data_IF_434018053445
#
_entry.id   IF_434018053445
#
_cell.length_a   1.000
_cell.length_b   1.000
_cell.length_c   1.000
_cell.angle_alpha   90.00
_cell.angle_beta   90.00
_cell.angle_gamma   90.00
#
_symmetry.space_group_name_H-M   'P 1'
#
loop_
_entity.id
_entity.type
_entity.pdbx_description
1 polymer ?
#
# COMPACT_ATOMS: atom_id res chain seq x y z
N UNK A 1 -22.24 -9.37 0.63
CA UNK A 1 -22.60 -8.32 -0.42
C UNK A 1 -21.03 -7.88 -0.84
N UNK A 2 -21.03 -8.18 -1.92
CA UNK A 2 -19.28 -7.75 -2.04
C UNK A 2 -19.22 -6.35 -2.94
N UNK A 3 -18.56 -5.46 -2.15
CA UNK A 3 -17.81 -4.14 -3.41
C UNK A 3 -17.09 -4.25 -3.37
N UNK A 4 -16.62 -5.09 -4.69
CA UNK A 4 -15.89 -5.14 -5.26
C UNK A 4 -16.23 -3.38 -6.01
N UNK A 5 -15.07 -2.66 -5.09
CA UNK A 5 -14.65 -1.21 -5.82
C UNK A 5 -13.86 -0.86 -7.13
N UNK A 6 -14.45 -1.19 -7.92
CA UNK A 6 -13.79 -1.25 -9.38
C UNK A 6 -12.77 -0.66 -9.48
N UNK A 7 -11.77 -1.15 -10.05
CA UNK A 7 -10.52 -1.64 -10.50
C UNK A 7 -9.95 -0.15 -11.33
N UNK A 8 -10.91 0.91 -11.45
CA UNK A 8 -10.92 1.82 -12.60
C UNK A 8 -10.40 2.70 -11.99
N UNK A 9 -9.49 2.69 -11.19
CA UNK A 9 -8.25 4.25 -11.39
C UNK A 9 -6.77 3.71 -12.17
N UNK A 10 -7.27 2.76 -13.32
CA UNK A 10 -6.82 2.84 -14.35
C UNK A 10 -6.21 3.58 -15.20
N UNK A 11 -7.54 4.47 -15.27
CA UNK A 11 -7.74 5.08 -16.46
C UNK A 11 -7.79 6.69 -16.68
N UNK A 12 -6.65 7.17 -15.64
CA UNK A 12 -7.10 8.54 -15.91
C UNK A 12 -5.14 9.49 -15.63
N UNK A 13 -4.60 8.23 -16.47
CA UNK A 13 -3.01 8.92 -16.71
C UNK A 13 -2.51 8.70 -18.16
N UNK A 14 -2.91 9.04 -19.00
CA UNK A 14 -2.55 9.54 -20.76
C UNK A 14 -3.68 10.80 -20.76
N UNK A 15 -3.27 11.98 -20.78
CA UNK A 15 -3.47 12.92 -21.13
C UNK A 15 -2.04 12.89 -21.94
N UNK A 16 -1.81 12.57 -23.33
CA UNK A 16 -1.03 13.06 -24.28
C UNK A 16 -1.35 14.15 -24.40
N UNK A 17 -0.47 15.43 -23.36
CA UNK A 17 -0.30 16.63 -24.42
C UNK A 17 0.40 16.78 -25.04
N UNK A 18 0.24 17.08 -26.84
CA UNK A 18 1.26 17.40 -27.36
C UNK A 18 2.23 18.58 -26.84
N UNK A 19 3.31 18.15 -26.10
CA UNK A 19 4.44 19.32 -25.10
C UNK A 19 4.78 20.23 -26.10
N UNK A 20 5.01 19.73 -27.76
CA UNK A 20 5.70 20.55 -28.35
C UNK A 20 5.22 21.49 -28.97
N UNK A 21 4.08 21.72 -28.68
CA UNK A 21 2.84 23.01 -29.03
C UNK A 21 3.10 23.68 -28.25
N UNK A 22 3.16 23.37 -26.90
CA UNK A 22 3.04 24.27 -25.81
C UNK A 22 4.39 25.32 -25.64
N UNK A 23 5.49 24.71 -25.40
CA UNK A 23 6.50 24.86 -25.02
C UNK A 23 7.63 25.22 -26.19
N UNK A 24 7.86 26.68 -25.58
CA UNK A 24 8.54 28.08 -26.70
C UNK A 24 9.99 27.66 -26.48
N UNK A 25 9.93 27.49 -25.03
CA UNK A 25 11.47 27.14 -24.69
C UNK A 25 12.21 25.99 -24.27
N UNK A 26 13.88 25.94 -24.85
CA UNK A 26 14.76 24.70 -24.50
C UNK A 26 16.23 25.44 -23.75
N UNK A 27 16.19 24.71 -22.71
CA UNK A 27 17.58 24.76 -22.09
C UNK A 27 17.94 23.31 -21.60
N UNK A 28 19.48 23.38 -21.84
CA UNK A 28 19.53 21.93 -22.03
C UNK A 28 21.42 22.08 -21.44
N UNK A 29 21.92 21.08 -20.34
CA UNK A 29 22.90 20.88 -19.58
C UNK A 29 23.35 22.33 -19.45
N UNK A 30 22.83 23.26 -18.55
CA UNK A 30 22.84 24.57 -18.01
C UNK A 30 23.02 24.41 -16.67
N UNK A 31 23.80 25.08 -15.82
CA UNK A 31 23.89 25.40 -14.18
C UNK A 31 23.62 26.73 -13.57
N UNK A 32 22.62 26.52 -12.56
CA UNK A 32 22.21 28.01 -12.13
C UNK A 32 22.43 28.19 -10.74
N UNK A 33 23.41 28.84 -10.61
CA UNK A 33 23.73 29.19 -9.16
C UNK A 33 23.78 30.45 -8.17
N UNK A 34 23.54 30.79 -7.10
CA UNK A 34 23.24 32.09 -6.53
C UNK A 34 24.35 32.51 -5.48
N UNK A 35 25.32 31.73 -6.00
CA UNK A 35 26.59 31.82 -4.94
C UNK A 35 27.79 32.91 -5.98
N UNK A 36 27.10 33.36 -6.91
CA UNK A 36 27.78 34.41 -7.80
C UNK A 36 27.28 35.79 -7.26
N UNK A 37 28.31 37.07 -6.82
CA UNK A 37 27.15 38.40 -7.18
C UNK A 37 27.21 38.78 -8.65
N UNK A 38 26.00 38.09 -9.34
CA UNK A 38 25.21 38.75 -10.38
C UNK A 38 23.99 37.85 -10.31
N UNK A 39 22.91 38.93 -9.46
CA UNK A 39 21.82 38.79 -9.86
C UNK A 39 21.66 39.38 -11.24
N UNK A 40 21.76 37.85 -11.79
CA UNK A 40 20.96 37.80 -12.99
C UNK A 40 20.58 36.53 -13.20
N UNK A 41 19.95 35.35 -12.48
CA UNK A 41 19.40 34.68 -13.03
C UNK A 41 18.23 34.77 -13.38
N UNK A 42 17.71 34.86 -14.43
CA UNK A 42 16.82 35.17 -15.19
C UNK A 42 16.17 33.59 -15.73
N UNK A 43 15.67 32.65 -14.87
CA UNK A 43 14.84 31.58 -14.72
C UNK A 43 13.69 32.08 -14.88
N UNK A 44 13.47 31.17 -16.60
CA UNK A 44 12.24 31.13 -17.33
C UNK A 44 11.29 30.05 -16.60
N UNK A 45 9.94 30.98 -16.29
CA UNK A 45 9.14 29.73 -15.85
C UNK A 45 8.06 29.73 -16.33
N UNK A 46 7.95 29.81 -17.63
CA UNK A 46 7.25 30.27 -18.53
C UNK A 46 7.40 29.37 -19.80
N UNK A 47 5.98 28.55 -20.32
CA UNK A 47 6.65 27.91 -21.77
C UNK A 47 7.89 27.39 -22.04
N UNK A 48 8.25 26.48 -20.92
CA UNK A 48 10.01 26.42 -21.14
C UNK A 48 10.25 24.87 -20.56
N UNK A 49 10.92 23.96 -20.79
CA UNK A 49 12.18 22.83 -20.73
C UNK A 49 13.16 22.65 -20.31
N UNK A 50 13.59 22.23 -19.28
CA UNK A 50 14.74 22.26 -18.72
C UNK A 50 15.42 20.43 -19.00
N UNK A 51 16.04 20.72 -19.71
CA UNK A 51 17.04 19.20 -19.67
C UNK A 51 18.21 18.59 -19.33
N UNK A 52 18.76 17.93 -18.06
CA UNK A 52 20.12 17.94 -17.23
C UNK A 52 20.93 19.28 -16.89
N UNK A 53 19.57 20.21 -16.50
CA UNK A 53 20.19 21.39 -15.95
C UNK A 53 19.76 21.21 -14.25
N UNK A 54 21.25 22.05 -13.55
CA UNK A 54 21.41 22.19 -12.67
C UNK A 54 21.09 23.03 -11.41
N UNK A 55 20.09 23.68 -10.51
CA UNK A 55 20.04 25.06 -9.67
C UNK A 55 20.48 24.49 -8.43
N UNK A 56 21.40 25.74 -7.63
CA UNK A 56 21.38 25.19 -6.65
C UNK A 56 21.40 26.44 -6.12
N UNK A 57 21.03 26.74 -4.50
CA UNK A 57 21.35 27.46 -3.75
C UNK A 57 20.15 28.48 -4.17
N UNK A 58 18.69 28.21 -5.32
CA UNK A 58 18.19 29.13 -5.51
C UNK A 58 16.25 28.99 -4.44
N UNK A 59 16.25 30.60 -4.81
CA UNK A 59 15.36 30.87 -3.77
C UNK A 59 14.16 31.71 -4.80
N UNK A 60 12.78 30.56 -5.88
CA UNK A 60 11.32 30.52 -6.39
C UNK A 60 10.68 31.36 -5.45
N UNK A 61 11.04 32.58 -5.48
CA UNK A 61 10.09 33.48 -4.12
C UNK A 61 8.81 34.17 -5.18
N UNK A 62 7.36 34.33 -4.94
CA UNK A 62 6.20 34.65 -5.71
C UNK A 62 5.86 34.57 -7.00
N UNK A 63 6.73 33.18 -7.63
CA UNK A 63 6.48 32.92 -8.99
C UNK A 63 6.00 32.31 -9.66
N UNK A 64 4.79 32.44 -10.80
CA UNK A 64 4.19 31.77 -11.33
C UNK A 64 4.63 30.95 -12.48
N UNK A 65 4.44 29.33 -12.42
CA UNK A 65 4.67 28.67 -13.11
C UNK A 65 3.89 28.03 -14.29
N UNK A 66 3.74 28.42 -15.50
CA UNK A 66 3.30 28.50 -16.55
C UNK A 66 3.68 26.88 -17.65
N UNK A 67 3.70 26.16 -17.65
CA UNK A 67 3.83 25.13 -18.51
C UNK A 67 5.53 24.63 -18.45
N UNK A 68 6.11 24.94 -16.96
CA UNK A 68 6.99 24.45 -17.32
C UNK A 68 7.51 22.34 -16.87
N UNK A 69 8.39 22.17 -17.67
CA UNK A 69 8.96 21.03 -17.53
C UNK A 69 10.72 21.05 -17.34
N UNK A 70 11.19 20.28 -16.19
CA UNK A 70 12.06 19.37 -15.53
C UNK A 70 12.35 18.36 -16.19
N UNK A 71 13.13 18.20 -16.33
CA UNK A 71 13.53 16.87 -17.26
C UNK A 71 15.30 16.24 -16.87
N UNK A 72 15.32 15.09 -16.02
CA UNK A 72 16.57 14.45 -15.68
C UNK A 72 17.54 15.96 -14.90
N UNK A 73 16.57 16.86 -14.31
CA UNK A 73 17.33 18.27 -13.50
C UNK A 73 17.63 17.51 -11.97
N UNK A 74 18.87 18.53 -11.50
CA UNK A 74 18.85 18.57 -9.99
C UNK A 74 18.67 19.83 -9.40
N UNK A 75 18.38 19.42 -8.30
CA UNK A 75 17.72 21.36 -7.34
C UNK A 75 18.40 20.34 -5.77
N UNK A 76 19.05 21.72 -5.39
CA UNK A 76 20.33 21.38 -4.29
C UNK A 76 19.61 22.56 -3.76
N UNK A 77 19.29 22.42 -2.47
CA UNK A 77 19.49 23.89 -1.39
C UNK A 77 18.37 24.46 -1.88
N UNK A 78 17.48 24.16 -2.77
CA UNK A 78 16.38 25.29 -3.37
C UNK A 78 15.34 25.78 -1.97
N UNK A 79 14.49 26.89 -2.58
CA UNK A 79 13.17 27.43 -1.58
C UNK A 79 12.40 27.73 -3.00
N UNK A 80 11.21 26.68 -2.54
CA UNK A 80 10.12 27.63 -3.47
C UNK A 80 8.93 27.75 -2.46
N UNK A 81 8.86 29.32 -2.40
CA UNK A 81 7.98 30.26 -1.23
C UNK A 81 7.23 31.13 -1.72
N UNK A 82 5.19 30.67 -1.65
CA UNK A 82 4.80 31.61 -2.66
C UNK A 82 3.97 31.00 -3.70
N UNK A 83 5.10 30.28 -4.49
CA UNK A 83 4.90 29.97 -5.50
C UNK A 83 3.51 29.66 -6.31
N UNK A 84 3.22 29.49 -7.62
CA UNK A 84 1.71 28.72 -7.79
C UNK A 84 1.94 28.48 -9.30
N UNK A 85 1.20 27.32 -9.26
CA UNK A 85 0.79 26.58 -10.77
C UNK A 85 -0.55 27.68 -11.27
N UNK A 86 0.08 28.29 -12.30
CA UNK A 86 -1.32 29.21 -13.44
C UNK A 86 -2.10 28.26 -13.39
N UNK A 87 -3.41 28.96 -13.57
CA UNK A 87 -5.09 28.20 -13.99
C UNK A 87 -4.26 27.50 -15.45
N UNK A 88 -5.05 26.20 -15.84
CA UNK A 88 -4.95 25.69 -17.13
C UNK A 88 -3.17 25.06 -17.42
N UNK A 89 -2.35 25.37 -16.76
CA UNK A 89 -1.00 25.00 -16.85
C UNK A 89 -0.68 24.21 -16.15
N UNK A 90 1.04 23.37 -16.48
CA UNK A 90 1.17 22.27 -15.58
C UNK A 90 2.75 22.84 -14.98
N UNK A 91 3.09 22.02 -13.99
CA UNK A 91 4.53 22.05 -13.64
C UNK A 91 4.85 20.96 -13.45
N UNK A 92 6.04 19.85 -13.76
CA UNK A 92 6.24 18.57 -13.91
C UNK A 92 8.00 18.63 -13.93
N UNK A 93 8.21 17.65 -12.88
CA UNK A 93 9.78 17.17 -12.32
C UNK A 93 9.49 15.87 -13.32
N UNK A 94 10.69 15.22 -13.87
CA UNK A 94 10.48 14.12 -14.39
C UNK A 94 11.75 13.51 -13.95
N UNK A 95 12.35 12.86 -13.76
CA UNK A 95 13.73 12.14 -13.50
C UNK A 95 14.53 12.65 -12.75
N UNK A 96 14.03 13.83 -11.90
CA UNK A 96 14.90 14.86 -11.36
C UNK A 96 15.50 14.53 -9.54
N UNK A 97 16.52 14.97 -9.43
CA UNK A 97 16.82 14.67 -7.95
C UNK A 97 16.57 16.34 -7.20
N UNK A 98 15.65 15.95 -6.09
CA UNK A 98 15.61 17.15 -5.51
C UNK A 98 16.33 16.70 -3.87
N UNK A 99 17.22 17.78 -3.50
CA UNK A 99 17.88 17.50 -2.19
C UNK A 99 17.73 18.76 -1.53
N UNK A 100 17.51 18.77 -0.15
CA UNK A 100 17.48 20.19 0.70
C UNK A 100 16.34 21.06 -0.15
N UNK A 101 15.09 20.65 -0.24
CA UNK A 101 14.27 21.97 -1.00
C UNK A 101 13.32 21.56 -0.16
N UNK A 102 13.25 23.32 0.74
CA UNK A 102 11.58 23.75 0.78
C UNK A 102 10.59 24.42 0.37
N UNK A 103 9.24 23.57 0.19
CA UNK A 103 8.42 24.20 -0.53
C UNK A 103 7.43 24.83 0.34
N UNK A 104 6.89 26.40 0.23
CA UNK A 104 6.38 26.74 1.95
C UNK A 104 5.57 27.59 1.03
N UNK A 105 4.16 27.78 1.64
CA UNK A 105 3.06 28.27 1.16
C UNK A 105 2.73 28.81 0.15
N UNK A 106 2.86 27.44 -0.73
CA UNK A 106 3.03 27.12 -2.64
C UNK A 106 1.28 26.54 -2.89
N UNK A 107 0.95 26.98 -3.63
CA UNK A 107 -0.25 26.74 -4.50
C UNK A 107 0.05 25.70 -5.69
N UNK A 108 0.52 24.25 -5.69
CA UNK A 108 1.06 23.31 -6.39
C UNK A 108 -0.06 22.59 -6.93
N UNK A 109 -1.25 22.65 -6.54
CA UNK A 109 -2.41 21.86 -7.49
C UNK A 109 -2.01 21.36 -8.48
N UNK A 110 -2.50 19.86 -8.92
CA UNK A 110 -2.11 19.40 -9.83
C UNK A 110 -0.50 18.74 -10.38
N UNK A 111 0.38 19.33 -9.48
CA UNK A 111 1.98 19.28 -9.70
C UNK A 111 1.86 17.81 -9.64
N UNK A 112 3.13 17.78 -11.13
CA UNK A 112 3.01 15.98 -11.37
C UNK A 112 4.87 16.06 -11.29
N UNK A 113 5.15 14.81 -10.12
CA UNK A 113 6.79 14.51 -10.29
C UNK A 113 6.80 12.70 -10.15
N UNK A 114 7.73 12.53 -11.01
CA UNK A 114 7.63 10.91 -12.00
C UNK A 114 9.25 10.98 -11.66
N UNK A 115 9.64 9.66 -11.55
CA UNK A 115 11.38 8.99 -11.32
C UNK A 115 11.87 9.76 -10.84
N UNK A 116 11.37 10.25 -9.72
CA UNK A 116 12.53 11.52 -9.17
C UNK A 116 12.85 10.74 -7.76
N UNK A 117 13.72 11.49 -7.25
CA UNK A 117 14.60 10.90 -5.77
C UNK A 117 14.08 12.34 -5.15
N UNK A 118 13.34 12.30 -4.01
CA UNK A 118 13.02 13.48 -3.37
C UNK A 118 14.32 13.24 -1.35
N UNK A 119 15.40 13.68 -1.15
CA UNK A 119 16.44 13.92 0.06
C UNK A 119 15.73 14.57 0.74
N UNK A 120 15.36 14.86 1.74
CA UNK A 120 15.04 16.28 2.74
C UNK A 120 14.46 17.11 1.67
N UNK A 121 12.72 16.86 1.70
CA UNK A 121 12.21 18.10 1.12
C UNK A 121 10.92 17.62 1.87
N UNK A 122 10.77 19.26 2.17
CA UNK A 122 9.73 19.58 3.25
C UNK A 122 8.64 20.19 2.41
N UNK A 123 7.55 20.01 2.38
CA UNK A 123 6.46 20.73 2.09
C UNK A 123 5.97 21.03 3.23
N UNK A 124 5.00 22.22 3.35
CA UNK A 124 4.71 23.36 4.33
C UNK A 124 3.64 24.47 3.88
N UNK A 125 2.55 24.05 4.49
CA UNK A 125 1.72 25.26 4.30
C UNK A 125 1.23 25.05 2.84
N UNK A 126 0.95 24.25 1.69
CA UNK A 126 1.11 24.40 0.65
C UNK A 126 -0.05 23.46 0.21
N UNK A 127 -0.60 24.09 -0.65
CA UNK A 127 -1.52 23.48 -1.53
C UNK A 127 -1.25 22.78 -2.70
N UNK A 128 -1.57 21.20 -2.44
CA UNK A 128 -1.27 20.32 -3.38
C UNK A 128 -2.49 19.14 -3.65
N UNK A 129 -3.80 19.67 -3.90
CA UNK A 129 -4.88 19.14 -4.41
C UNK A 129 -4.39 18.63 -5.97
N UNK A 130 -4.56 16.71 -5.74
CA UNK A 130 -4.31 16.29 -6.78
C UNK A 130 -3.23 16.27 -7.65
N UNK A 131 -2.22 16.52 -6.63
CA UNK A 131 -0.81 15.74 -7.49
C UNK A 131 -0.61 14.83 -7.83
N UNK A 132 0.23 14.53 -8.45
CA UNK A 132 0.93 12.99 -8.69
C UNK A 132 1.79 12.60 -8.48
N UNK A 133 2.62 11.96 -7.71
CA UNK A 133 3.86 11.45 -7.35
C UNK A 133 3.83 9.84 -7.84
N UNK A 134 4.54 9.56 -9.05
CA UNK A 134 4.36 8.58 -9.81
C UNK A 134 5.76 7.72 -10.11
N UNK A 135 6.51 6.57 -8.85
CA UNK A 135 8.11 6.16 -9.46
C UNK A 135 8.89 6.88 -8.62
N UNK A 136 8.68 7.82 -7.45
CA UNK A 136 9.57 8.48 -6.61
C UNK A 136 9.69 7.26 -5.37
N UNK A 137 11.60 7.80 -5.16
CA UNK A 137 12.10 7.54 -3.71
C UNK A 137 11.46 8.88 -2.53
N UNK A 138 11.59 8.48 -1.39
CA UNK A 138 11.18 9.54 -0.38
C UNK A 138 12.19 9.18 0.78
N UNK A 139 13.21 9.82 0.85
CA UNK A 139 14.33 9.92 2.17
C UNK A 139 14.06 11.32 2.87
N UNK A 140 13.40 11.29 4.16
CA UNK A 140 13.49 12.80 5.04
C UNK A 140 12.32 13.33 4.62
N UNK A 141 11.27 12.72 3.83
CA UNK A 141 10.43 13.58 3.07
C UNK A 141 9.19 14.33 4.41
N UNK A 142 9.01 15.51 4.73
CA UNK A 142 7.99 15.85 5.70
C UNK A 142 6.88 16.72 4.94
N UNK A 143 5.66 16.37 5.29
CA UNK A 143 3.94 17.17 5.17
C UNK A 143 4.26 17.76 6.40
N UNK A 144 4.10 19.13 6.30
CA UNK A 144 4.27 20.14 7.20
C UNK A 144 2.18 20.94 7.70
N UNK A 145 2.25 21.16 8.69
CA UNK A 145 0.97 21.62 9.40
C UNK A 145 -0.17 21.50 8.11
N UNK A 146 -0.55 22.81 7.27
CA UNK A 146 -1.68 22.79 6.26
C UNK A 146 -1.37 22.62 4.87
N UNK A 147 -0.75 21.01 4.63
CA UNK A 147 -0.66 20.87 3.52
C UNK A 147 -2.06 20.26 2.56
N UNK A 148 -2.19 20.54 1.56
CA UNK A 148 -3.37 19.68 1.12
C UNK A 148 -3.18 18.81 -0.04
N UNK A 149 -3.46 17.39 0.42
CA UNK A 149 -2.86 16.53 -0.44
C UNK A 149 -4.48 15.42 -0.40
N UNK A 150 -5.41 16.28 -0.75
CA UNK A 150 -6.62 15.74 -1.59
C UNK A 150 -6.90 15.50 -2.80
N UNK A 151 -7.22 14.52 -3.16
CA UNK A 151 -6.89 13.99 -4.47
C UNK A 151 -5.49 13.58 -4.89
N UNK A 152 -5.10 13.23 -4.17
CA UNK A 152 -3.78 13.22 -4.45
C UNK A 152 -3.30 11.76 -4.96
N UNK A 153 -2.25 11.37 -5.64
CA UNK A 153 -2.11 9.77 -5.93
C UNK A 153 0.01 9.70 -6.08
N UNK A 154 0.00 9.14 -4.67
CA UNK A 154 1.11 8.31 -4.44
C UNK A 154 1.22 7.31 -4.81
N UNK A 155 1.84 6.88 -5.99
CA UNK A 155 1.82 5.48 -6.16
C UNK A 155 2.97 4.93 -7.12
N UNK A 156 3.20 3.37 -7.02
CA UNK A 156 4.61 2.75 -8.20
C UNK A 156 5.81 3.02 -6.71
N UNK A 157 5.90 3.84 -5.50
CA UNK A 157 7.03 3.90 -4.72
C UNK A 157 8.42 2.65 -4.89
N UNK A 158 9.23 3.60 -5.08
CA UNK A 158 10.30 2.50 -4.71
C UNK A 158 12.13 3.34 -4.39
N UNK A 159 12.79 2.64 -4.25
CA UNK A 159 13.92 3.00 -3.27
C UNK A 159 13.91 3.03 -2.04
N UNK A 160 13.84 4.52 -1.39
CA UNK A 160 13.16 4.91 0.05
C UNK A 160 12.41 5.05 -0.01
N UNK A 161 11.54 5.03 1.61
CA UNK A 161 10.34 5.79 1.34
C UNK A 161 10.68 6.05 3.22
N UNK A 162 11.10 7.42 3.38
CA UNK A 162 10.39 8.02 5.28
C UNK A 162 9.71 8.86 4.75
N UNK A 163 8.80 8.89 4.72
CA UNK A 163 7.64 10.53 4.97
C UNK A 163 6.93 10.21 6.04
N UNK A 164 7.05 12.04 6.67
CA UNK A 164 6.45 11.52 7.84
C UNK A 164 5.36 13.09 7.77
N UNK A 165 4.38 12.88 8.47
CA UNK A 165 3.61 14.40 8.36
C UNK A 165 3.90 14.73 9.99
N UNK A 166 4.25 16.18 10.09
CA UNK A 166 4.00 17.08 11.25
C UNK A 166 2.92 18.18 11.56
N UNK A 167 2.43 17.65 12.60
CA UNK A 167 1.22 18.43 12.69
C UNK A 167 1.32 19.49 13.53
N UNK A 168 2.04 20.47 13.79
CA UNK A 168 2.22 21.41 15.01
C UNK A 168 0.89 22.49 15.20
N UNK A 169 0.59 23.15 14.11
CA UNK A 169 -0.35 24.03 14.07
C UNK A 169 -1.80 24.00 13.32
N UNK A 170 -1.44 22.76 12.84
CA UNK A 170 -2.30 22.36 11.56
C UNK A 170 -2.35 20.65 11.03
N UNK A 171 -2.79 20.70 10.45
CA UNK A 171 -2.86 18.97 9.79
C UNK A 171 -3.01 18.74 8.18
N UNK A 172 -2.29 17.59 7.67
CA UNK A 172 -2.55 17.50 6.02
C UNK A 172 -3.91 16.85 5.68
N UNK A 173 -4.55 17.45 5.07
CA UNK A 173 -5.61 17.05 4.50
C UNK A 173 -5.54 16.24 3.26
N UNK A 174 -6.02 15.04 4.01
CA UNK A 174 -6.58 13.75 2.64
C UNK A 174 -7.88 13.68 2.94
N UNK A 175 -8.40 12.90 1.30
CA UNK A 175 -9.49 12.40 1.50
C UNK A 175 -9.92 11.34 0.93
N UNK A 176 -10.90 11.43 0.34
CA UNK A 176 -11.08 9.90 -0.28
C UNK A 176 -10.44 9.33 -1.71
N UNK A 177 -10.28 10.85 -2.32
CA UNK A 177 -9.63 10.39 -3.69
C UNK A 177 -8.12 10.23 -3.54
N UNK A 178 -7.62 10.72 -2.52
CA UNK A 178 -6.45 10.60 -2.21
C UNK A 178 -5.94 9.02 -1.95
N UNK A 179 -4.94 8.61 -3.20
CA UNK A 179 -4.45 7.28 -3.08
C UNK A 179 -3.19 6.71 -2.81
N UNK A 180 -2.69 6.07 -1.87
CA UNK A 180 -1.48 5.49 -1.56
C UNK A 180 -1.41 4.42 -2.17
N UNK A 181 -0.21 3.86 -3.27
CA UNK A 181 0.22 2.74 -3.42
C UNK A 181 0.60 1.88 -2.99
N UNK A 182 1.00 0.78 -3.55
CA UNK A 182 2.09 -0.63 -2.61
C UNK A 182 3.28 -0.14 -3.27
N UNK A 183 3.99 -0.37 -2.48
CA UNK A 183 5.78 -0.23 -2.64
C UNK A 183 6.28 -1.32 -3.27
N UNK A 184 7.26 -0.96 -4.00
CA UNK A 184 7.40 -1.89 -4.86
C UNK A 184 8.95 -2.53 -4.28
N UNK A 185 8.63 -3.87 -3.86
CA UNK A 185 9.88 -4.13 -3.11
C UNK A 185 11.05 -4.95 -3.95
N UNK A 186 11.14 -4.98 -5.26
CA UNK A 186 12.18 -5.13 -6.46
C UNK A 186 13.49 -4.27 -6.43
N UNK A 187 12.94 -2.98 -6.24
CA UNK A 187 14.30 -1.84 -6.66
C UNK A 187 14.66 -1.19 -5.58
N UNK A 188 14.78 -1.82 -4.55
CA UNK A 188 15.01 -1.40 -2.53
C UNK A 188 16.50 -0.48 -2.95
N UNK A 189 16.72 0.65 -2.66
CA UNK A 189 17.96 1.21 -2.71
C UNK A 189 18.36 1.74 -1.41
N UNK A 190 19.61 1.91 -0.84
CA UNK A 190 20.44 2.06 0.10
C UNK A 190 19.93 3.49 0.89
N UNK A 191 19.36 3.71 1.86
CA UNK A 191 19.05 5.17 2.16
C UNK A 191 20.11 6.36 2.67
N UNK A 192 20.12 7.55 2.39
CA UNK A 192 21.80 8.51 2.68
C UNK A 192 22.12 8.59 4.01
N UNK A 193 20.86 8.27 5.33
CA UNK A 193 21.28 7.83 6.71
C UNK A 193 22.39 6.84 6.95
N UNK A 194 23.03 5.92 5.92
CA UNK A 194 23.73 4.45 5.96
C UNK A 194 24.70 5.19 4.82
N UNK A 195 25.57 6.33 4.94
CA UNK A 195 26.73 6.75 3.81
C UNK A 195 27.99 6.62 4.62
N UNK A 196 28.08 7.02 6.09
CA UNK A 196 29.19 6.72 6.94
C UNK A 196 29.63 5.92 7.27
N UNK A 197 29.04 4.94 7.16
CA UNK A 197 29.41 3.36 7.30
C UNK A 197 29.61 2.16 6.11
N UNK A 198 30.92 2.32 5.89
CA UNK A 198 31.82 1.03 5.39
C UNK A 198 31.47 -0.20 5.84
N UNK A 199 30.05 -0.64 5.38
CA UNK A 199 30.02 -2.27 5.64
C UNK A 199 28.52 -2.29 4.77
N UNK A 200 28.93 -3.36 3.69
CA UNK A 200 27.65 -4.05 4.07
C UNK A 200 26.34 -4.67 4.87
N UNK A 201 26.07 -4.18 5.10
CA UNK A 201 25.24 -4.42 6.15
C UNK A 201 23.81 -5.02 6.55
N UNK A 202 23.47 -6.09 6.87
CA UNK A 202 21.57 -6.10 6.65
C UNK A 202 20.83 -5.42 7.90
N UNK A 203 21.65 -3.96 8.11
CA UNK A 203 20.68 -3.26 9.33
C UNK A 203 20.33 -2.15 7.85
N UNK A 204 21.24 -2.03 6.69
CA UNK A 204 20.31 -1.04 5.68
C UNK A 204 18.96 -1.07 5.32
N UNK A 205 18.90 -2.49 4.86
CA UNK A 205 17.72 -2.81 4.44
C UNK A 205 16.52 -3.09 5.59
N UNK A 206 16.54 -3.34 6.77
CA UNK A 206 16.12 -3.02 7.88
C UNK A 206 15.74 -1.84 8.27
N UNK A 207 15.99 -1.24 8.63
CA UNK A 207 16.00 0.38 8.63
C UNK A 207 14.69 0.75 6.91
N UNK A 208 15.12 0.39 6.53
CA UNK A 208 14.33 0.83 5.26
C UNK A 208 12.83 0.83 5.29
N UNK A 209 12.94 -0.99 5.59
CA UNK A 209 11.96 -1.58 5.97
C UNK A 209 10.84 -1.19 7.04
N UNK A 210 11.63 -0.66 7.57
CA UNK A 210 10.89 -0.13 9.10
C UNK A 210 10.41 1.18 8.77
N UNK A 211 11.19 2.26 7.83
CA UNK A 211 10.79 3.75 7.17
C UNK A 211 9.64 3.50 6.50
N UNK A 212 9.41 2.22 5.34
CA UNK A 212 8.05 2.11 4.47
C UNK A 212 7.30 1.71 5.52
N UNK A 213 7.47 0.87 6.84
CA UNK A 213 5.99 0.65 7.58
C UNK A 213 6.10 1.98 8.36
N UNK A 214 6.30 2.69 9.06
CA UNK A 214 6.61 3.95 9.50
C UNK A 214 5.76 5.12 8.83
N UNK A 215 6.40 5.31 7.28
CA UNK A 215 5.61 6.08 6.82
C UNK A 215 4.07 5.73 6.61
N UNK A 216 3.85 4.51 5.80
CA UNK A 216 2.47 3.98 5.91
C UNK A 216 1.58 3.96 6.89
N UNK A 217 2.35 4.33 8.28
CA UNK A 217 1.17 4.17 9.97
C UNK A 217 0.96 6.07 9.34
N UNK A 218 1.93 6.81 9.23
CA UNK A 218 1.90 8.35 9.39
C UNK A 218 0.03 8.20 8.26
N UNK A 219 0.79 7.79 7.20
CA UNK A 219 -0.57 7.84 5.93
C UNK A 219 -2.02 7.77 6.66
N UNK A 220 -1.94 6.40 7.69
CA UNK A 220 -3.39 5.78 8.09
C UNK A 220 -3.15 6.70 9.16
N UNK A 221 -2.61 7.25 10.19
CA UNK A 221 -3.17 8.00 11.14
C UNK A 221 -3.54 9.40 10.35
N UNK A 222 -2.86 10.01 9.05
CA UNK A 222 -3.09 11.20 8.59
C UNK A 222 -5.06 10.96 8.09
N UNK A 223 -5.14 9.96 7.25
CA UNK A 223 -6.89 9.28 7.11
C UNK A 223 -7.66 9.23 8.11
N UNK A 224 -7.48 8.45 9.33
CA UNK A 224 -8.15 9.08 10.73
C UNK A 224 -8.48 10.47 10.77
N UNK A 225 -7.20 11.37 11.61
CA UNK A 225 -7.55 12.47 11.32
C UNK A 225 -8.49 13.13 10.43
N UNK A 226 -8.50 12.84 9.27
CA UNK A 226 -9.32 13.29 8.08
C UNK A 226 -10.84 12.56 8.31
N UNK A 227 -10.80 11.93 9.08
CA UNK A 227 -12.63 11.15 9.30
C UNK A 227 -12.58 10.24 8.12
N UNK A 228 -11.28 9.81 7.44
CA UNK A 228 -11.37 8.92 5.97
C UNK A 228 -11.04 7.84 6.65
N UNK A 229 -11.75 7.21 7.25
CA UNK A 229 -11.06 5.57 8.55
C UNK A 229 -11.03 4.62 6.92
N UNK A 230 -11.85 4.70 6.17
CA UNK A 230 -12.22 3.49 5.04
C UNK A 230 -10.80 3.28 4.11
N UNK A 231 -9.65 4.23 4.45
CA UNK A 231 -8.51 4.27 3.80
C UNK A 231 -7.40 3.74 4.62
N UNK A 232 -7.38 3.41 5.94
CA UNK A 232 -6.39 3.73 6.33
C UNK A 232 -6.24 2.19 6.54
N UNK A 233 -7.08 1.25 6.51
CA UNK A 233 -7.20 -0.55 6.79
C UNK A 233 -6.32 -1.10 5.72
N UNK A 234 -5.98 -0.23 4.38
CA UNK A 234 -5.23 -0.58 3.25
C UNK A 234 -3.62 -0.26 3.73
N UNK A 235 -3.04 1.00 4.57
CA UNK A 235 -2.20 1.69 5.05
C UNK A 235 -1.64 0.55 5.72
N UNK A 236 -2.38 0.26 7.04
CA UNK A 236 -2.17 -0.63 7.99
C UNK A 236 -1.90 -2.05 7.19
N UNK A 237 -2.33 -2.84 6.38
CA UNK A 237 -2.21 -3.78 5.79
C UNK A 237 -0.76 -3.59 5.23
N UNK A 238 -0.55 -2.44 4.49
CA UNK A 238 1.01 -2.10 3.69
C UNK A 238 2.31 -2.16 5.10
N UNK A 239 2.20 -1.56 6.20
CA UNK A 239 2.50 -1.23 6.98
C UNK A 239 3.42 -2.76 7.49
N UNK A 240 2.05 -3.62 8.12
CA UNK A 240 2.18 -4.89 8.32
C UNK A 240 2.98 -5.70 7.35
N UNK A 241 3.18 -5.74 5.87
CA UNK A 241 3.52 -6.51 5.08
C UNK A 241 4.96 -5.88 4.98
N UNK A 242 5.65 -4.52 4.89
CA UNK A 242 6.60 -4.10 5.37
C UNK A 242 7.56 -4.67 6.76
N UNK A 243 6.63 -4.42 7.73
CA UNK A 243 7.68 -4.55 8.63
C UNK A 243 7.50 -6.09 9.35
N UNK A 244 6.58 -7.16 8.50
CA UNK A 244 7.08 -8.70 8.16
C UNK A 244 8.56 -9.06 7.45
N UNK A 245 8.85 -7.99 7.11
CA UNK A 245 10.78 -8.63 6.23
C UNK A 245 11.36 -7.87 6.81
N UNK A 246 11.77 -7.30 8.11
CA UNK A 246 12.05 -7.09 9.35
C UNK A 246 12.61 -8.31 10.43
N UNK A 247 11.20 -9.24 10.03
CA UNK A 247 11.14 -10.38 11.06
C UNK A 247 12.02 -11.36 10.63
N UNK A 248 12.68 -12.18 11.67
CA UNK A 248 12.96 -13.57 11.75
C UNK A 248 12.42 -14.53 12.69
N UNK A 249 13.05 -15.90 12.58
CA UNK A 249 12.35 -17.00 13.02
C UNK A 249 10.97 -17.42 13.22
N UNK A 250 10.68 -17.59 14.64
CA UNK A 250 9.29 -17.40 14.79
C UNK A 250 7.95 -16.50 14.96
N UNK A 251 8.22 -15.40 15.42
CA UNK A 251 8.46 -13.54 15.01
C UNK A 251 7.94 -13.77 13.42
N UNK A 252 8.64 -14.61 12.44
CA UNK A 252 8.20 -14.16 11.01
C UNK A 252 7.10 -14.94 10.77
N UNK A 253 7.35 -16.28 11.10
CA UNK A 253 6.15 -17.14 11.26
C UNK A 253 4.73 -16.98 11.32
N UNK A 254 4.40 -16.50 13.02
CA UNK A 254 3.28 -15.87 13.60
C UNK A 254 3.11 -14.58 12.77
N UNK A 255 3.71 -13.88 12.11
CA UNK A 255 3.22 -12.73 11.08
C UNK A 255 3.02 -13.40 10.02
N UNK A 256 3.13 -14.60 9.20
CA UNK A 256 2.56 -15.06 7.96
C UNK A 256 1.71 -15.96 8.06
N UNK A 257 1.07 -16.65 9.19
CA UNK A 257 0.37 -16.73 9.61
C UNK A 257 -0.95 -16.08 9.64
N UNK A 258 -0.56 -15.46 10.42
CA UNK A 258 -1.83 -13.53 10.76
C UNK A 258 -2.63 -13.27 9.44
N UNK A 259 -1.04 -13.10 7.83
CA UNK A 259 -1.64 -12.34 6.98
C UNK A 259 -2.20 -13.66 5.70
N UNK A 260 -2.35 -14.93 5.94
CA UNK A 260 -2.58 -15.91 5.32
C UNK A 260 -4.08 -15.63 6.27
N UNK A 261 -4.47 -15.78 7.39
CA UNK A 261 -5.58 -16.26 7.87
C UNK A 261 -6.42 -15.02 7.60
N UNK A 262 -5.83 -13.52 8.08
CA UNK A 262 -7.01 -12.61 8.28
C UNK A 262 -6.47 -11.65 7.28
N UNK A 263 -4.90 -11.46 7.27
CA UNK A 263 -4.49 -10.10 6.75
C UNK A 263 -4.22 -9.19 7.36
N UNK A 264 -3.38 -9.66 8.91
CA UNK A 264 -3.68 -8.59 9.75
C UNK A 264 -4.73 -8.18 10.48
N UNK A 265 -5.43 -8.70 10.35
CA UNK A 265 -6.95 -8.43 10.49
C UNK A 265 -7.92 -7.36 9.39
N UNK A 266 -7.23 -7.15 8.17
CA UNK A 266 -7.90 -5.87 7.61
C UNK A 266 -8.99 -6.57 6.47
N UNK A 267 -8.25 -7.82 6.23
CA UNK A 267 -9.05 -8.61 5.43
C UNK A 267 -9.89 -9.95 5.41
N UNK A 268 -11.06 -9.80 6.14
CA UNK A 268 -12.09 -10.69 6.48
C UNK A 268 -12.56 -11.30 5.63
N UNK A 269 -12.53 -11.36 3.91
CA UNK A 269 -13.16 -12.47 3.20
C UNK A 269 -12.14 -13.29 3.16
N UNK A 270 -10.33 -13.26 3.67
CA UNK A 270 -9.39 -14.44 3.82
C UNK A 270 -9.85 -15.01 4.63
N UNK A 271 -10.10 -14.89 6.08
CA UNK A 271 -10.86 -16.07 6.97
C UNK A 271 -11.90 -16.80 6.67
N UNK A 272 -12.86 -15.96 6.04
CA UNK A 272 -14.20 -16.64 5.65
C UNK A 272 -13.47 -17.86 4.30
N UNK A 273 -12.66 -17.82 3.31
CA UNK A 273 -12.45 -18.51 2.35
C UNK A 273 -11.43 -19.48 2.75
N UNK A 274 -10.43 -19.01 4.07
CA UNK A 274 -9.93 -19.98 4.63
C UNK A 274 -10.78 -21.49 5.86
N UNK A 275 -11.86 -20.75 5.92
CA UNK A 275 -12.55 -21.87 6.59
C UNK A 275 -13.63 -22.96 5.45
N UNK A 276 -13.78 -22.22 4.62
CA UNK A 276 -14.47 -23.30 3.59
C UNK A 276 -13.48 -23.72 2.64
N UNK A 277 -12.36 -23.47 2.44
CA UNK A 277 -10.77 -24.86 2.51
C UNK A 277 -10.67 -25.95 3.55
N UNK A 278 -10.94 -25.69 4.94
CA UNK A 278 -10.71 -26.40 6.05
C UNK A 278 -11.58 -27.59 5.68
N UNK A 279 -13.41 -27.07 5.56
CA UNK A 279 -14.28 -27.87 5.55
C UNK A 279 -14.12 -28.94 4.45
N UNK A 280 -13.46 -28.29 3.29
CA UNK A 280 -13.54 -29.28 2.19
C UNK A 280 -12.30 -30.54 2.28
N UNK A 281 -11.30 -29.91 3.06
CA UNK A 281 -9.95 -30.95 3.44
C UNK A 281 -10.61 -31.16 4.32
N UNK A 282 -11.27 -31.37 6.07
CA UNK A 282 -11.73 -32.36 6.68
C UNK A 282 -13.18 -33.31 5.92
N UNK A 283 -13.46 -32.80 4.78
CA UNK A 283 -14.64 -33.29 3.98
C UNK A 283 -13.93 -34.78 3.68
N UNK A 284 -12.35 -34.52 2.51
CA UNK A 284 -12.11 -35.65 2.36
C UNK A 284 -11.21 -36.50 3.29
N UNK A 285 -10.70 -35.48 4.50
CA UNK A 285 -10.54 -36.69 5.52
C UNK A 285 -11.39 -37.58 6.13
N UNK A 286 -12.99 -37.37 6.34
CA UNK A 286 -13.56 -38.33 6.55
C UNK A 286 -14.16 -39.38 5.56
N UNK A 287 -13.79 -38.85 3.72
CA UNK A 287 -14.08 -39.94 3.34
C UNK A 287 -13.00 -41.04 3.43
N UNK A 288 -12.18 -40.61 3.94
CA UNK A 288 -11.02 -41.59 3.85
C UNK A 288 -11.09 -42.49 5.52
N UNK A 289 -11.80 -41.41 6.74
CA UNK A 289 -11.82 -42.28 7.92
C UNK A 289 -13.30 -43.28 8.02
N UNK A 290 -14.32 -42.70 7.20
CA UNK A 290 -15.80 -42.97 7.10
C UNK A 290 -16.36 -42.41 8.40
N UNK A 291 -17.46 -42.13 8.26
CA UNK A 291 -18.73 -41.27 8.62
C UNK A 291 -19.55 -42.79 9.29
N UNK A 292 -20.06 -42.69 10.19
CA UNK A 292 -21.20 -44.03 10.66
C UNK A 292 -22.76 -42.71 10.87
N UNK A 293 -23.69 -43.49 9.97
CA UNK A 293 -24.64 -43.41 9.63
C UNK A 293 -25.95 -44.20 10.15
N UNK A 294 -27.44 -44.11 10.19
CA UNK A 294 -28.13 -45.22 11.16
C UNK A 294 -28.28 -46.65 10.21
N UNK A 295 -28.24 -45.61 8.40
CA UNK A 295 -28.31 -46.74 7.23
C UNK A 295 -26.71 -47.47 7.12
N UNK A 296 -26.18 -47.38 7.91
CA UNK A 296 -24.46 -47.81 7.24
C UNK A 296 -23.22 -46.66 7.03
N UNK A 297 -22.23 -47.20 6.37
CA UNK A 297 -21.02 -46.34 6.88
C UNK A 297 -21.16 -45.53 5.34
N UNK A 298 -21.04 -44.36 5.38
CA UNK A 298 -20.54 -43.59 4.21
C UNK A 298 -19.34 -43.03 4.06
N UNK A 299 -18.45 -42.96 3.07
CA UNK A 299 -16.84 -43.35 3.20
C UNK A 299 -16.08 -44.33 1.73
N UNK A 300 -15.20 -44.36 1.47
CA UNK A 300 -14.91 -45.35 0.97
C UNK A 300 -15.04 -46.93 1.00
N UNK A 301 -14.87 -46.99 2.30
CA UNK A 301 -15.47 -48.21 2.65
C UNK A 301 -16.72 -48.59 2.71
N UNK A 302 -17.78 -47.98 2.17
CA UNK A 302 -19.47 -48.37 1.65
C UNK A 302 -19.44 -48.24 0.55
N UNK A 303 -18.05 -48.37 -0.31
CA UNK A 303 -18.49 -48.27 -1.87
C UNK A 303 -17.83 -50.12 -2.27
N UNK A 304 -17.17 -50.40 -1.51
CA UNK A 304 -17.04 -52.23 -1.31
C UNK A 304 -17.92 -52.55 -2.10
N UNK A 305 -19.25 -52.57 -2.13
CA UNK A 305 -19.94 -54.02 -2.40
C UNK A 305 -20.67 -53.77 -4.20
N UNK A 306 -20.43 -52.36 -4.28
CA UNK A 306 -20.89 -51.76 -6.07
C UNK A 306 -20.52 -50.46 -5.85
N UNK A 307 -19.42 -50.08 -7.21
CA UNK A 307 -19.40 -48.74 -7.24
C UNK A 307 -19.93 -47.96 -8.31
N UNK A 308 -20.75 -46.94 -7.96
CA UNK A 308 -21.77 -46.32 -8.63
C UNK A 308 -21.17 -45.03 -8.88
N UNK A 309 -21.08 -44.19 -9.75
CA UNK A 309 -21.02 -42.63 -9.57
C UNK A 309 -21.72 -41.58 -8.65
N UNK A 310 -22.98 -42.04 -9.04
CA UNK A 310 -23.77 -41.16 -7.69
C UNK A 310 -23.94 -41.67 -6.52
N UNK A 311 -23.24 -42.99 -6.09
CA UNK A 311 -23.43 -43.26 -4.82
C UNK A 311 -21.95 -41.88 -4.09
N UNK A 312 -21.07 -42.27 -5.38
CA UNK A 312 -19.80 -41.47 -4.76
C UNK A 312 -20.23 -39.97 -5.19
N UNK A 313 -20.60 -39.42 -5.43
CA UNK A 313 -21.34 -37.81 -5.83
C UNK A 313 -22.30 -37.55 -4.04
N UNK A 314 -22.92 -38.88 -3.71
CA UNK A 314 -24.17 -39.03 -2.91
C UNK A 314 -22.84 -38.74 -1.43
N UNK A 315 -21.78 -39.67 -1.20
CA UNK A 315 -20.69 -39.61 -0.26
C UNK A 315 -19.83 -38.46 -0.32
N UNK A 316 -19.87 -37.92 -1.00
CA UNK A 316 -19.05 -36.67 -0.91
C UNK A 316 -20.18 -35.44 -0.67
N UNK A 317 -20.97 -35.27 -0.36
CA UNK A 317 -21.98 -34.17 -0.28
C UNK A 317 -22.27 -34.79 1.54
N UNK A 318 -22.25 -35.83 1.47
CA UNK A 318 -22.61 -36.25 3.14
C UNK A 318 -21.54 -36.07 4.23
N UNK A 319 -20.33 -36.39 3.31
CA UNK A 319 -19.01 -35.62 3.95
C UNK A 319 -18.85 -33.96 4.45
N UNK A 320 -19.03 -33.71 2.80
CA UNK A 320 -19.00 -31.96 2.97
C UNK A 320 -20.27 -31.58 3.71
N UNK A 321 -21.42 -31.80 4.07
CA UNK A 321 -22.58 -31.95 5.13
C UNK A 321 -22.34 -31.96 6.38
N UNK A 322 -21.77 -33.46 6.92
CA UNK A 322 -21.03 -33.81 7.85
C UNK A 322 -19.93 -32.55 8.88
N UNK A 323 -18.64 -32.46 7.56
CA UNK A 323 -17.71 -31.96 8.11
C UNK A 323 -17.87 -30.23 8.21
N UNK A 324 -19.21 -29.55 7.16
CA UNK A 324 -19.74 -28.09 7.93
C UNK A 324 -20.36 -28.00 8.83
N UNK A 325 -21.01 -28.77 9.20
CA UNK A 325 -21.96 -28.86 10.23
C UNK A 325 -21.07 -29.22 12.10
N UNK A 326 -20.10 -29.67 11.56
CA UNK A 326 -19.07 -29.86 13.07
C UNK A 326 -18.06 -28.46 13.34
N UNK A 327 -17.42 -27.78 11.91
CA UNK A 327 -17.08 -27.24 11.66
C UNK A 327 -17.65 -25.81 12.27
N UNK A 328 -19.09 -25.59 11.88
CA UNK A 328 -20.12 -24.89 12.78
C UNK A 328 -20.56 -25.04 14.35
N UNK A 329 -20.14 -26.11 14.72
CA UNK A 329 -20.41 -26.90 15.89
C UNK A 329 -21.76 -26.80 16.39
N UNK A 330 -23.06 -27.02 15.03
CA UNK A 330 -24.46 -27.54 15.03
C UNK A 330 -24.43 -28.35 15.55
N UNK A 331 -23.60 -29.88 14.92
CA UNK A 331 -23.87 -31.18 15.27
C UNK A 331 -24.94 -31.73 15.54
N UNK A 332 -26.19 -31.86 14.36
CA UNK A 332 -27.39 -32.58 14.55
C UNK A 332 -27.08 -34.15 15.25
N UNK A 333 -26.13 -34.90 15.54
CA UNK A 333 -26.10 -35.60 15.88
C UNK A 333 -26.54 -37.07 15.03
N UNK A 334 -26.95 -37.24 13.59
CA UNK A 334 -27.69 -38.12 13.18
C UNK A 334 -26.34 -38.97 12.33
N UNK A 335 -25.09 -37.93 11.95
CA UNK A 335 -23.98 -38.51 11.46
C UNK A 335 -22.76 -38.53 12.80
N UNK A 336 -22.18 -39.93 12.55
CA UNK A 336 -21.06 -39.89 13.95
C UNK A 336 -19.80 -40.18 13.07
N UNK A 337 -18.74 -40.23 13.64
CA UNK A 337 -17.33 -40.62 13.43
C UNK A 337 -17.47 -42.37 13.77
N UNK A 338 -17.13 -42.58 12.35
CA UNK A 338 -17.17 -44.39 12.35
C UNK A 338 -15.60 -44.76 13.21
N UNK A 339 -14.39 -44.27 13.09
CA UNK A 339 -13.22 -44.92 13.98
C UNK A 339 -12.72 -43.83 15.20
N UNK A 340 -11.51 -44.18 15.90
CA UNK A 340 -11.34 -43.16 16.94
C UNK A 340 -10.61 -41.88 16.15
N UNK A 341 -10.11 -42.28 15.27
CA UNK A 341 -9.40 -41.68 14.38
C UNK A 341 -10.46 -40.35 13.68
N UNK A 342 -11.38 -40.70 13.37
CA UNK A 342 -12.09 -39.60 13.07
C UNK A 342 -12.62 -38.93 14.50
N UNK A 343 -13.05 -39.51 15.44
CA UNK A 343 -13.24 -38.57 16.74
C UNK A 343 -11.99 -38.02 16.86
N UNK A 344 -10.74 -38.30 16.89
CA UNK A 344 -9.53 -37.06 16.81
C UNK A 344 -9.81 -36.23 15.72
N UNK A 345 -10.16 -36.26 14.40
CA UNK A 345 -10.16 -35.73 13.55
C UNK A 345 -11.47 -34.34 13.63
N UNK A 346 -13.04 -35.27 14.12
CA UNK A 346 -13.80 -33.98 14.39
C UNK A 346 -13.38 -33.28 15.42
N UNK A 347 -12.42 -33.43 16.78
CA UNK A 347 -12.23 -32.98 17.77
C UNK A 347 -11.60 -31.46 17.34
N UNK A 348 -10.59 -31.71 16.47
CA UNK A 348 -9.60 -30.76 15.54
C UNK A 348 -10.66 -30.10 15.35
N UNK A 349 -11.20 -30.59 14.18
CA UNK A 349 -12.06 -29.43 12.90
C UNK A 349 -12.85 -28.28 14.16
N UNK A 350 -13.83 -28.86 15.00
CA UNK A 350 -14.68 -27.78 15.67
C UNK A 350 -14.14 -27.06 16.60
N UNK A 351 -12.36 -27.60 17.43
CA UNK A 351 -11.47 -26.50 17.30
C UNK A 351 -11.35 -25.28 16.60
N UNK A 352 -10.89 -25.58 15.69
CA UNK A 352 -10.76 -25.07 14.50
C UNK A 352 -11.64 -23.73 13.88
N UNK A 353 -12.70 -24.69 13.85
CA UNK A 353 -14.20 -23.91 13.85
C UNK A 353 -14.17 -22.65 14.66
N UNK A 354 -14.37 -22.77 15.89
CA UNK A 354 -14.43 -22.00 16.93
C UNK A 354 -13.44 -20.78 16.71
N UNK A 355 -12.41 -20.66 16.41
CA UNK A 355 -11.59 -19.93 15.90
C UNK A 355 -11.72 -19.20 14.76
N UNK A 356 -11.72 -20.37 14.06
CA UNK A 356 -12.30 -19.41 12.39
C UNK A 356 -13.04 -18.21 12.58
N UNK A 357 -14.48 -19.13 13.22
CA UNK A 357 -15.79 -17.87 13.45
C UNK A 357 -15.04 -16.72 13.91
N UNK A 358 -14.48 -16.91 15.28
CA UNK A 358 -14.13 -16.20 16.01
C UNK A 358 -13.53 -14.89 15.41
N UNK A 359 -12.46 -14.96 14.67
CA UNK A 359 -11.14 -14.56 13.80
C UNK A 359 -12.17 -13.86 12.73
N UNK A 360 -12.84 -13.98 12.24
CA UNK A 360 -13.73 -13.97 11.16
C UNK A 360 -14.63 -12.97 11.61
N UNK A 361 -15.04 -12.85 12.62
CA UNK A 361 -16.46 -12.01 13.34
C UNK A 361 -15.58 -10.91 13.96
N UNK A 362 -14.42 -10.98 14.37
CA UNK A 362 -13.43 -9.78 15.19
C UNK A 362 -13.10 -9.10 14.03
N UNK A 363 -12.52 -9.49 13.05
CA UNK A 363 -12.27 -8.94 11.63
C UNK A 363 -13.37 -8.14 11.24
N UNK A 364 -14.24 -8.48 11.01
CA UNK A 364 -16.09 -7.98 10.56
C UNK A 364 -16.27 -6.98 11.29
N UNK A 365 -16.23 -7.39 12.96
CA UNK A 365 -16.09 -5.81 14.09
C UNK A 365 -15.10 -4.78 13.54
N UNK A 366 -14.03 -5.25 13.63
CA UNK A 366 -12.90 -4.02 13.35
C UNK A 366 -13.00 -3.15 12.09
N UNK A 367 -13.58 -4.03 11.58
CA UNK A 367 -14.04 -3.31 9.97
C UNK A 367 -15.27 -2.19 9.91
N UNK A 368 -16.47 -2.32 10.32
CA UNK A 368 -17.28 -1.85 10.58
C UNK A 368 -17.25 -0.73 11.81
N UNK A 369 -16.85 -0.91 12.73
CA UNK A 369 -16.51 0.00 13.96
C UNK A 369 -15.76 1.90 13.51
N UNK A 370 -15.09 1.37 12.47
CA UNK A 370 -13.78 2.01 12.16
C UNK A 370 -14.20 2.91 10.93
#
# INVERSE_FOLDING_TARGET
MGVYMNSNYMGKCNKCMNYTEIIKFHYKDLSFNKSIQQDNTNIKLEDVRYNNCEFRNIDFKSNGFSNVIFINCKFINCRFIGGKINLRNFLEFNKCILENILINNCDFSSLYIRECSLCKVDFKNSFMKGCNFIKNSYDEVRFIDDCNLMDCIIKDMEGAMDIKFINEKSYTKLNYGSYIGKFNYKNIKKNHSCINRKEHCNCVYKANYLNISFSYMDFGEQYLRNNVSGRYGRCFYQSKLAFHRTLRGRKKFYSYAANIVCGYGEIPYRSFMLSLIIILVFALLYMITGINCANGIIGFRGLEDNFSIMMLIKNIIYCVHFSLVTFSTVGYGDLLPYNMTGVILTSIEILLGIIMIGIWTSTLVRKMTR
#
